data_IF_960448256221
#
_entry.id   IF_960448256221
#
_cell.length_a   1.000
_cell.length_b   1.000
_cell.length_c   1.000
_cell.angle_alpha   90.00
_cell.angle_beta   90.00
_cell.angle_gamma   90.00
#
_symmetry.space_group_name_H-M   'P 1'
#
loop_
_entity.id
_entity.type
_entity.pdbx_description
1 polymer ?
#
# COMPACT_ATOMS: atom_id res chain seq x y z
N UNK A 1 2.95 -9.20 10.38
CA UNK A 1 3.50 -10.65 9.79
C UNK A 1 2.51 -11.29 8.90
N UNK A 2 1.38 -10.82 8.81
CA UNK A 2 0.16 -11.72 7.60
C UNK A 2 0.62 -11.29 6.45
N UNK A 3 0.75 -12.46 5.59
CA UNK A 3 0.28 -13.56 5.21
C UNK A 3 1.50 -14.89 5.78
N UNK A 4 2.04 -14.22 6.27
CA UNK A 4 3.29 -15.32 6.77
C UNK A 4 2.89 -16.31 8.07
N UNK A 5 2.98 -15.54 9.16
CA UNK A 5 1.99 -15.94 10.28
C UNK A 5 1.11 -15.44 11.12
N UNK A 6 0.07 -16.25 10.97
CA UNK A 6 -1.28 -15.44 12.18
C UNK A 6 -1.56 -16.42 12.40
N UNK A 7 -2.45 -16.32 14.02
CA UNK A 7 -3.03 -16.87 14.97
C UNK A 7 -4.63 -17.10 14.70
N UNK A 8 -4.76 -18.45 14.25
CA UNK A 8 -6.20 -19.12 13.80
C UNK A 8 -7.11 -18.10 15.14
N UNK A 9 -8.18 -17.98 14.74
CA UNK A 9 -9.43 -17.06 15.32
C UNK A 9 -10.15 -18.18 16.63
N UNK A 10 -10.28 -19.60 15.85
CA UNK A 10 -11.26 -20.17 16.60
C UNK A 10 -10.22 -21.45 17.04
N UNK A 11 -8.98 -21.27 17.59
CA UNK A 11 -8.34 -22.29 17.83
C UNK A 11 -8.46 -22.30 19.48
N UNK A 12 -9.19 -23.60 20.06
CA UNK A 12 -9.27 -24.11 21.37
C UNK A 12 -8.11 -25.13 21.66
N UNK A 13 -7.24 -26.01 20.80
CA UNK A 13 -6.65 -26.94 21.42
C UNK A 13 -5.14 -26.20 21.91
N UNK A 14 -4.83 -27.63 22.61
CA UNK A 14 -3.56 -27.61 23.44
C UNK A 14 -1.85 -27.38 22.57
N UNK A 15 -2.59 -27.80 21.56
CA UNK A 15 -1.19 -28.08 20.54
C UNK A 15 -0.79 -26.67 19.69
N UNK A 16 0.27 -26.42 20.27
CA UNK A 16 0.75 -25.09 19.98
C UNK A 16 1.03 -25.04 18.52
N UNK A 17 1.56 -26.04 17.44
CA UNK A 17 1.65 -25.88 16.22
C UNK A 17 0.81 -25.83 15.42
N UNK A 18 -0.69 -26.30 16.02
CA UNK A 18 -2.11 -26.01 15.14
C UNK A 18 -2.43 -24.72 15.55
N UNK A 19 -2.07 -23.76 16.40
CA UNK A 19 -2.47 -22.41 16.97
C UNK A 19 -2.52 -21.42 15.31
N UNK A 20 -1.22 -21.47 15.22
CA UNK A 20 -0.72 -20.81 13.82
C UNK A 20 -1.05 -21.47 12.30
N UNK A 21 -1.37 -20.80 11.36
CA UNK A 21 -1.39 -20.97 10.15
C UNK A 21 -0.50 -19.56 9.27
N UNK A 22 -0.42 -19.94 8.10
CA UNK A 22 0.22 -19.26 7.13
C UNK A 22 1.25 -19.41 6.03
N UNK A 23 1.90 -18.82 5.23
CA UNK A 23 2.84 -19.31 4.20
C UNK A 23 4.21 -20.17 4.99
N UNK A 24 4.55 -19.47 5.88
CA UNK A 24 5.52 -19.78 7.04
C UNK A 24 5.40 -21.01 7.62
N UNK A 25 4.30 -21.47 8.21
CA UNK A 25 3.54 -22.33 8.60
C UNK A 25 3.58 -23.56 8.07
N UNK A 26 3.21 -23.33 6.80
CA UNK A 26 2.96 -24.42 5.76
C UNK A 26 4.38 -24.67 5.30
N UNK A 27 5.46 -24.05 5.03
CA UNK A 27 6.34 -24.30 4.69
C UNK A 27 7.69 -25.41 5.76
N UNK A 28 6.86 -24.91 6.71
CA UNK A 28 8.20 -25.57 7.69
C UNK A 28 7.38 -26.95 8.49
N UNK A 29 5.73 -27.15 8.06
CA UNK A 29 5.40 -28.16 8.13
C UNK A 29 5.61 -29.42 6.93
N UNK A 30 5.72 -28.68 5.33
CA UNK A 30 6.75 -29.62 4.86
C UNK A 30 7.98 -29.92 5.13
N UNK A 31 8.91 -28.89 5.05
CA UNK A 31 10.35 -29.28 5.82
C UNK A 31 10.30 -30.41 6.84
N UNK A 32 9.26 -30.55 7.76
CA UNK A 32 9.35 -31.58 8.69
C UNK A 32 8.84 -32.98 8.01
N UNK A 33 8.30 -32.86 7.74
CA UNK A 33 7.94 -34.44 6.56
C UNK A 33 8.87 -34.47 5.87
N UNK A 34 9.98 -33.77 4.42
CA UNK A 34 10.39 -34.02 4.30
C UNK A 34 11.76 -34.66 4.90
N UNK A 35 11.99 -33.51 5.61
CA UNK A 35 13.49 -34.03 6.65
C UNK A 35 13.09 -35.15 8.06
N UNK A 36 11.80 -35.33 8.46
CA UNK A 36 11.52 -36.01 9.30
C UNK A 36 12.17 -35.46 10.90
N UNK A 37 11.49 -34.46 11.11
CA UNK A 37 11.91 -33.99 12.39
C UNK A 37 10.81 -33.33 12.87
N UNK A 38 10.28 -33.10 14.40
CA UNK A 38 9.47 -32.76 14.99
C UNK A 38 10.24 -31.49 15.77
N UNK A 39 8.85 -30.16 15.57
CA UNK A 39 9.08 -28.93 16.02
C UNK A 39 8.23 -28.34 17.01
N UNK A 40 8.25 -27.71 17.54
CA UNK A 40 7.43 -27.22 18.58
C UNK A 40 7.41 -25.01 18.11
N UNK A 41 6.36 -24.32 18.09
CA UNK A 41 6.80 -23.05 17.48
C UNK A 41 6.18 -22.42 19.03
N UNK A 42 6.92 -21.05 19.06
CA UNK A 42 6.59 -20.35 20.09
C UNK A 42 6.68 -18.82 20.00
N UNK A 43 6.04 -18.07 20.08
CA UNK A 43 6.11 -16.35 19.71
C UNK A 43 7.86 -16.02 20.41
N UNK A 44 8.48 -15.26 19.44
CA UNK A 44 9.62 -14.61 20.11
C UNK A 44 9.03 -13.66 21.56
N UNK A 45 9.83 -13.41 22.71
CA UNK A 45 10.01 -12.55 23.76
C UNK A 45 9.85 -11.42 22.84
N UNK A 46 9.09 -10.61 23.65
CA UNK A 46 8.80 -9.00 23.17
C UNK A 46 8.04 -8.58 21.53
N UNK A 47 8.46 -9.97 21.00
CA UNK A 47 7.82 -9.69 18.78
C UNK A 47 8.58 -9.06 18.45
N UNK A 48 10.26 -9.18 18.50
CA UNK A 48 10.93 -8.75 17.89
C UNK A 48 11.88 -9.89 16.89
N UNK A 49 12.00 -8.64 15.75
CA UNK A 49 13.23 -9.80 14.93
C UNK A 49 14.40 -10.30 15.51
N UNK A 50 15.04 -8.98 16.26
CA UNK A 50 16.35 -9.06 16.78
C UNK A 50 16.99 -7.86 16.14
N UNK A 51 17.63 -6.89 17.31
CA UNK A 51 18.12 -5.90 17.14
C UNK A 51 19.53 -5.67 18.27
N UNK A 52 20.57 -5.42 17.42
CA UNK A 52 21.89 -5.26 18.47
C UNK A 52 22.03 -4.15 19.66
N UNK A 53 22.18 -4.11 20.76
CA UNK A 53 21.84 -3.42 21.91
C UNK A 53 22.94 -2.60 21.85
N UNK A 54 24.21 -2.63 20.49
CA UNK A 54 25.65 -2.19 20.54
C UNK A 54 26.78 -2.58 21.55
N UNK A 55 26.41 -3.30 22.60
CA UNK A 55 27.11 -4.01 23.15
C UNK A 55 27.50 -5.44 22.99
N UNK A 56 26.79 -5.94 21.80
CA UNK A 56 26.77 -7.82 20.97
C UNK A 56 25.80 -8.15 21.77
N UNK A 57 24.45 -7.75 22.63
CA UNK A 57 23.90 -8.62 23.00
C UNK A 57 22.80 -8.26 21.97
N UNK A 58 22.24 -9.29 21.47
CA UNK A 58 21.13 -9.41 20.72
C UNK A 58 19.73 -9.93 21.96
N UNK A 59 18.58 -9.49 20.90
CA UNK A 59 17.28 -9.62 21.31
C UNK A 59 16.19 -10.41 20.51
N UNK A 60 14.57 -10.43 20.53
CA UNK A 60 13.59 -11.12 19.67
C UNK A 60 14.45 -12.17 19.37
N UNK A 61 14.23 -12.95 18.54
CA UNK A 61 14.48 -14.09 17.68
C UNK A 61 16.02 -14.25 17.56
N UNK A 62 16.64 -13.24 17.14
CA UNK A 62 18.33 -13.41 17.03
C UNK A 62 18.72 -13.71 18.55
N UNK A 63 18.22 -13.15 19.29
CA UNK A 63 18.88 -12.98 21.08
C UNK A 63 18.58 -14.81 21.22
N UNK A 64 17.34 -15.30 21.12
CA UNK A 64 16.76 -16.54 21.11
C UNK A 64 17.80 -18.01 20.61
N UNK A 65 18.07 -17.41 19.19
CA UNK A 65 18.88 -17.77 18.52
C UNK A 65 20.37 -18.25 19.12
N UNK A 66 21.25 -17.55 19.54
CA UNK A 66 22.27 -17.12 20.09
C UNK A 66 22.72 -17.62 21.75
N UNK A 67 21.44 -17.48 22.41
CA UNK A 67 20.99 -17.89 23.73
C UNK A 67 20.91 -19.33 23.62
N UNK A 68 21.04 -20.05 22.83
CA UNK A 68 20.35 -21.52 22.48
C UNK A 68 19.01 -21.81 23.10
N UNK A 69 17.99 -21.02 23.43
CA UNK A 69 16.70 -21.19 23.35
C UNK A 69 15.78 -21.26 22.54
N UNK A 70 16.16 -21.08 21.01
CA UNK A 70 15.82 -21.58 19.55
C UNK A 70 16.87 -22.40 19.06
N UNK A 71 16.27 -23.23 18.06
CA UNK A 71 17.20 -23.86 17.51
C UNK A 71 17.11 -22.95 15.82
N UNK A 72 16.08 -22.61 15.12
CA UNK A 72 15.15 -22.02 14.13
C UNK A 72 14.31 -21.26 14.46
N UNK A 73 14.39 -20.09 13.99
CA UNK A 73 13.84 -18.64 13.76
C UNK A 73 13.25 -18.47 12.49
N UNK A 74 11.82 -18.25 12.09
CA UNK A 74 11.06 -18.18 10.79
C UNK A 74 9.96 -17.31 11.07
N UNK A 75 10.19 -16.05 9.80
CA UNK A 75 9.50 -14.71 9.72
C UNK A 75 10.01 -14.21 8.89
N UNK A 76 9.22 -12.72 8.44
CA UNK A 76 9.62 -11.81 7.40
C UNK A 76 10.85 -11.27 7.96
N UNK A 77 12.08 -11.94 8.17
CA UNK A 77 13.13 -11.40 8.29
C UNK A 77 13.99 -10.98 7.16
N UNK A 78 14.63 -9.74 7.27
CA UNK A 78 15.83 -9.64 6.17
C UNK A 78 16.80 -10.03 6.79
N UNK A 79 17.79 -10.53 5.96
CA UNK A 79 19.03 -10.93 5.70
C UNK A 79 20.02 -9.66 6.09
N UNK A 80 20.83 -9.53 6.79
CA UNK A 80 21.84 -8.23 6.82
C UNK A 80 23.05 -8.39 7.30
N UNK A 81 24.09 -7.88 6.89
CA UNK A 81 25.57 -8.55 7.47
C UNK A 81 25.72 -8.72 8.85
N UNK A 82 24.70 -7.80 9.75
CA UNK A 82 24.98 -7.38 11.12
C UNK A 82 24.66 -8.45 11.51
N UNK A 83 23.25 -9.37 11.37
CA UNK A 83 22.78 -10.13 11.65
C UNK A 83 23.57 -11.87 11.16
N UNK A 84 24.01 -11.82 9.95
CA UNK A 84 24.63 -12.86 9.46
C UNK A 84 26.12 -13.04 10.05
N UNK A 85 26.44 -12.12 10.57
CA UNK A 85 27.41 -11.98 11.32
C UNK A 85 27.52 -12.67 12.58
N UNK A 86 26.41 -13.08 13.28
CA UNK A 86 25.90 -14.05 14.60
C UNK A 86 24.99 -15.12 14.61
N UNK A 87 24.74 -15.30 13.85
CA UNK A 87 23.42 -16.58 12.85
C UNK A 87 23.82 -16.34 11.40
N UNK A 88 23.65 -18.05 11.11
CA UNK A 88 23.56 -18.36 9.82
C UNK A 88 21.96 -18.34 9.15
N UNK A 89 22.35 -18.29 8.26
CA UNK A 89 21.09 -17.85 7.47
C UNK A 89 21.04 -18.79 5.90
N UNK A 90 19.92 -19.83 6.04
CA UNK A 90 19.13 -20.38 4.45
C UNK A 90 19.37 -19.60 3.35
N UNK A 91 18.90 -19.78 2.49
CA UNK A 91 18.41 -18.92 0.91
C UNK A 91 17.28 -18.23 1.04
N UNK A 92 17.06 -17.32 0.84
CA UNK A 92 16.06 -16.21 1.39
C UNK A 92 14.64 -16.85 0.07
N UNK A 93 13.59 -17.27 1.24
CA UNK A 93 13.04 -17.75 0.37
C UNK A 93 12.12 -16.85 -0.58
N UNK A 94 11.74 -15.03 -0.13
CA UNK A 94 11.11 -14.11 -0.76
C UNK A 94 12.36 -13.12 -1.16
N UNK A 95 12.42 -12.68 -2.59
CA UNK A 95 13.28 -11.47 -2.98
C UNK A 95 12.74 -10.70 -2.53
N UNK A 96 12.67 -9.53 -2.37
CA UNK A 96 11.98 -8.31 -1.89
C UNK A 96 12.73 -7.00 -1.70
N UNK A 97 12.73 -5.42 -2.49
CA UNK A 97 13.30 -4.88 -2.36
C UNK A 97 12.07 -3.64 -1.46
N UNK A 98 13.07 -2.53 -0.89
CA UNK A 98 12.32 -1.59 -0.49
C UNK A 98 11.33 -0.50 -1.71
N UNK A 99 10.10 -0.86 -1.24
CA UNK A 99 8.99 -0.24 -1.98
C UNK A 99 8.34 0.91 -0.85
N UNK A 100 7.93 2.55 -1.68
CA UNK A 100 7.24 3.23 -1.31
C UNK A 100 5.87 2.93 -1.21
N UNK A 101 5.16 2.59 0.11
CA UNK A 101 3.83 3.02 -0.19
C UNK A 101 3.26 3.87 -0.08
N UNK A 102 2.62 5.07 -1.20
CA UNK A 102 1.70 6.00 -0.99
C UNK A 102 0.25 5.35 -1.07
N UNK A 103 -0.76 6.70 0.11
CA UNK A 103 -2.11 6.72 -0.18
C UNK A 103 -2.61 7.04 -1.49
N UNK A 104 -3.54 6.21 -2.37
CA UNK A 104 -4.16 5.87 -3.39
C UNK A 104 -4.87 7.63 -2.80
N UNK A 105 -4.39 8.68 -4.53
CA UNK A 105 -4.98 9.95 -4.27
C UNK A 105 -6.41 9.99 -4.26
N UNK A 106 -7.35 11.15 -3.63
CA UNK A 106 -8.61 11.14 -4.04
C UNK A 106 -9.01 11.57 -5.63
N UNK A 107 -9.30 10.87 -6.29
CA UNK A 107 -10.12 11.39 -7.66
C UNK A 107 -11.33 12.04 -7.54
N UNK A 108 -11.18 13.44 -7.52
CA UNK A 108 -12.25 14.50 -7.54
C UNK A 108 -12.67 14.35 -8.91
N UNK A 109 -13.77 14.04 -9.46
CA UNK A 109 -14.33 14.27 -10.60
C UNK A 109 -15.49 15.85 -10.39
N UNK A 110 -14.75 16.49 -11.17
CA UNK A 110 -15.76 17.61 -11.33
C UNK A 110 -16.16 17.57 -12.80
N UNK A 111 -17.32 17.95 -12.95
CA UNK A 111 -17.91 18.18 -14.36
C UNK A 111 -17.87 19.29 -15.28
N UNK A 112 -17.27 20.31 -14.24
CA UNK A 112 -16.69 21.19 -14.95
C UNK A 112 -15.17 21.21 -15.25
N UNK A 113 -14.25 19.85 -15.18
CA UNK A 113 -13.25 20.22 -15.43
C UNK A 113 -12.82 20.36 -16.97
N UNK A 114 -13.54 20.53 -17.68
CA UNK A 114 -13.42 20.92 -19.31
C UNK A 114 -13.16 22.56 -19.31
N UNK A 115 -13.80 23.33 -18.15
CA UNK A 115 -13.87 24.23 -18.52
C UNK A 115 -12.29 25.24 -17.94
N UNK A 116 -11.76 24.39 -16.73
CA UNK A 116 -10.55 24.48 -16.13
C UNK A 116 -9.13 24.92 -16.99
N UNK A 117 -9.40 24.19 -18.17
CA UNK A 117 -8.09 25.09 -19.14
C UNK A 117 -7.61 26.39 -18.90
N UNK A 118 -9.53 27.25 -19.35
CA UNK A 118 -9.69 28.55 -19.10
C UNK A 118 -9.97 29.28 -18.45
N UNK A 119 -9.58 30.62 -17.73
CA UNK A 119 -9.68 31.64 -17.09
C UNK A 119 -11.20 32.30 -16.75
N UNK A 120 -11.82 32.37 -15.94
CA UNK A 120 -13.16 32.82 -16.08
C UNK A 120 -13.15 33.97 -16.74
N UNK A 121 -12.22 34.94 -16.68
CA UNK A 121 -12.11 36.03 -17.46
C UNK A 121 -12.53 35.96 -18.77
N UNK A 122 -11.85 34.75 -19.91
CA UNK A 122 -11.93 34.82 -20.64
C UNK A 122 -13.09 34.43 -21.00
N UNK A 123 -14.07 33.28 -20.26
CA UNK A 123 -15.15 33.28 -20.11
C UNK A 123 -16.43 34.40 -20.09
N UNK A 124 -16.16 35.33 -19.40
CA UNK A 124 -16.55 36.47 -19.20
C UNK A 124 -16.41 37.18 -20.26
N UNK A 125 -15.11 37.28 -20.94
CA UNK A 125 -15.15 37.75 -22.37
C UNK A 125 -16.40 37.81 -23.61
N UNK A 126 -16.02 36.33 -23.46
CA UNK A 126 -16.58 35.22 -24.67
C UNK A 126 -18.36 35.95 -24.59
N UNK A 127 -18.50 35.75 -23.12
CA UNK A 127 -20.31 35.88 -22.99
C UNK A 127 -20.67 37.41 -23.74
N UNK A 128 -19.83 37.92 -22.57
CA UNK A 128 -19.63 39.72 -23.10
C UNK A 128 -19.74 40.59 -24.90
N UNK A 129 -18.58 39.46 -25.62
CA UNK A 129 -18.64 39.55 -27.14
C UNK A 129 -19.65 38.94 -27.34
N UNK A 130 -20.31 37.87 -27.10
CA UNK A 130 -21.28 37.10 -27.76
C UNK A 130 -22.82 38.06 -27.69
N UNK A 131 -23.04 38.77 -26.47
CA UNK A 131 -24.14 39.28 -25.85
C UNK A 131 -23.62 41.31 -26.87
N UNK A 132 -22.23 41.62 -27.55
CA UNK A 132 -22.45 42.78 -27.88
C UNK A 132 -22.95 42.62 -29.58
N UNK A 133 -22.49 41.03 -29.95
CA UNK A 133 -22.89 40.82 -31.39
C UNK A 133 -24.26 41.06 -30.96
N UNK A 134 -24.74 40.25 -30.77
CA UNK A 134 -26.42 40.38 -30.19
C UNK A 134 -27.24 41.58 -30.60
N UNK A 135 -26.55 42.41 -30.12
CA UNK A 135 -26.97 43.82 -29.56
C UNK A 135 -26.72 44.52 -31.09
N UNK A 136 -25.57 44.02 -31.24
CA UNK A 136 -25.41 45.25 -32.71
C UNK A 136 -26.14 44.51 -34.23
N UNK A 137 -26.59 43.03 -33.98
CA UNK A 137 -27.04 42.76 -34.88
C UNK A 137 -28.68 42.83 -34.60
N UNK A 138 -29.35 43.08 -33.53
CA UNK A 138 -30.37 43.22 -33.21
C UNK A 138 -30.73 45.40 -33.76
N UNK A 139 -29.96 46.11 -33.19
CA UNK A 139 -29.80 47.33 -33.47
C UNK A 139 -30.18 47.46 -35.30
N UNK A 140 -29.45 46.59 -35.97
CA UNK A 140 -29.23 46.72 -37.43
C UNK A 140 -30.65 46.17 -37.92
N UNK A 141 -30.53 45.48 -37.71
CA UNK A 141 -32.70 44.39 -37.79
C UNK A 141 -33.28 45.75 -37.33
N UNK A 142 -33.67 46.41 -36.84
CA UNK A 142 -34.39 47.55 -35.95
C UNK A 142 -34.36 48.47 -36.87
N UNK A 143 -32.90 48.95 -37.07
CA UNK A 143 -32.88 50.08 -38.33
C UNK A 143 -32.83 50.09 -39.45
N UNK A 144 -32.94 48.72 -39.97
CA UNK A 144 -32.91 47.90 -41.66
C UNK A 144 -34.12 48.56 -42.19
N UNK A 145 -34.69 49.39 -42.71
CA UNK A 145 -36.11 50.04 -43.22
C UNK A 145 -37.19 48.75 -43.45
N UNK A 146 -36.38 47.13 -44.38
CA UNK A 146 -37.39 46.11 -44.58
C UNK A 146 -38.47 46.20 -43.41
N UNK A 147 -38.19 46.32 -42.56
CA UNK A 147 -39.37 45.98 -41.39
C UNK A 147 -40.59 47.19 -41.75
N UNK A 148 -40.25 48.09 -42.55
CA UNK A 148 -41.61 48.82 -43.23
C UNK A 148 -42.16 48.52 -43.96
N UNK A 149 -41.83 47.59 -44.99
CA UNK A 149 -42.51 47.28 -45.73
C UNK A 149 -42.93 45.88 -45.68
N UNK A 150 -43.48 45.06 -44.38
CA UNK A 150 -43.64 44.07 -44.64
C UNK A 150 -45.08 43.70 -43.54
N UNK A 151 -45.44 44.99 -43.64
CA UNK A 151 -46.96 45.13 -43.25
C UNK A 151 -47.91 45.85 -44.50
N UNK A 152 -47.91 44.74 -45.38
CA UNK A 152 -49.32 44.83 -46.18
C UNK A 152 -50.00 43.46 -45.88
#
# INVERSE_FOLDING_TARGET
ERPFIMRKPDYFGNDTNEKYEGFTMDLIKRLSTDLKFEFRIYQSPNNRYGADDGNGNWDGMIGEIMAGNATLAFGAMSITSSREAVIDFSLGVISTGVNLLIKKPKENFNIFQFMMPFSLELWMAILGASASVSLVFYILDYGSEDRRFTIK
#
